data_IF_121865181767
#
_entry.id   IF_121865181767
#
_cell.length_a   1.000
_cell.length_b   1.000
_cell.length_c   1.000
_cell.angle_alpha   90.00
_cell.angle_beta   90.00
_cell.angle_gamma   90.00
#
_symmetry.space_group_name_H-M   'P 1'
#
loop_
_entity.id
_entity.type
_entity.pdbx_description
1 polymer ?
#
# COMPACT_ATOMS: atom_id res chain seq x y z
N UNK A 1 -10.37 13.02 12.37
CA UNK A 1 -9.90 12.60 11.10
C UNK A 1 -11.46 12.06 10.10
N UNK A 2 -11.43 12.83 9.06
CA UNK A 2 -12.56 12.71 8.35
C UNK A 2 -12.70 11.41 7.29
N UNK A 3 -14.21 11.52 6.31
CA UNK A 3 -13.99 10.30 5.76
C UNK A 3 -13.06 10.15 4.80
N UNK A 4 -12.54 11.18 4.38
CA UNK A 4 -11.53 11.39 2.86
C UNK A 4 -10.42 11.12 3.59
N UNK A 5 -10.01 11.30 4.47
CA UNK A 5 -8.84 10.91 5.19
C UNK A 5 -8.31 9.16 5.49
N UNK A 6 -9.41 8.56 5.55
CA UNK A 6 -9.74 7.68 6.18
C UNK A 6 -9.51 6.78 5.17
N UNK A 7 -10.36 7.12 3.93
CA UNK A 7 -10.32 6.51 2.59
C UNK A 7 -8.93 6.66 2.19
N UNK A 8 -8.17 7.90 1.92
CA UNK A 8 -6.71 8.09 1.42
C UNK A 8 -5.71 7.09 2.52
N UNK A 9 -6.02 6.68 3.95
CA UNK A 9 -4.88 6.27 4.45
C UNK A 9 -5.02 5.30 3.97
N UNK A 10 -6.46 3.84 4.31
CA UNK A 10 -6.61 2.91 3.96
C UNK A 10 -5.98 2.24 2.59
N UNK A 11 -6.20 3.90 1.48
CA UNK A 11 -5.10 3.11 0.17
C UNK A 11 -3.92 3.22 0.40
N UNK A 12 -3.13 4.22 0.69
CA UNK A 12 -1.96 4.63 1.31
C UNK A 12 -1.33 2.92 1.89
N UNK A 13 -1.79 2.77 2.67
CA UNK A 13 -1.82 1.66 3.61
C UNK A 13 -1.66 -0.01 2.82
N UNK A 14 -2.90 0.43 2.23
CA UNK A 14 -3.05 -0.96 1.34
C UNK A 14 -1.63 -1.51 0.35
N UNK A 15 -1.52 -0.20 -0.39
CA UNK A 15 -0.29 -0.54 -1.69
C UNK A 15 1.13 -0.24 -0.95
N UNK A 16 1.51 0.54 0.35
CA UNK A 16 2.70 -0.29 1.12
C UNK A 16 2.65 -1.00 1.63
N UNK A 17 1.67 -1.58 2.39
CA UNK A 17 1.65 -3.18 2.99
C UNK A 17 1.61 -4.53 2.42
N UNK A 18 1.37 -4.09 0.93
CA UNK A 18 1.64 -5.36 -0.39
C UNK A 18 2.72 -4.92 -0.87
N UNK A 19 3.42 -3.81 -0.87
CA UNK A 19 5.62 -3.83 -1.43
C UNK A 19 5.73 -4.12 0.52
N UNK A 20 5.27 -3.78 0.95
CA UNK A 20 5.99 -4.63 2.06
C UNK A 20 5.96 -6.07 2.39
N UNK A 21 4.92 -6.68 2.16
CA UNK A 21 4.88 -8.46 1.83
C UNK A 21 5.46 -9.16 1.10
N UNK A 22 5.29 -8.76 -0.39
CA UNK A 22 6.36 -8.64 -1.61
C UNK A 22 8.06 -8.85 -1.34
N UNK A 23 8.43 -7.35 -1.31
CA UNK A 23 9.85 -7.14 -0.59
C UNK A 23 10.67 -8.07 0.62
N UNK A 24 8.96 -8.00 1.78
CA UNK A 24 9.49 -9.32 3.13
C UNK A 24 9.87 -10.67 2.11
N UNK A 25 8.54 -10.83 1.34
CA UNK A 25 9.26 -12.64 1.19
C UNK A 25 10.20 -12.77 -0.09
N UNK A 26 11.19 -12.03 -0.32
CA UNK A 26 12.53 -12.22 -0.87
C UNK A 26 13.13 -12.18 0.03
N UNK A 27 13.39 -11.78 0.85
CA UNK A 27 14.69 -11.08 1.60
C UNK A 27 15.18 -12.73 1.49
N UNK A 28 14.78 -13.85 1.91
CA UNK A 28 15.35 -15.43 2.33
C UNK A 28 15.94 -15.21 0.83
N UNK A 29 15.70 -15.07 -0.13
CA UNK A 29 16.71 -15.13 -1.99
C UNK A 29 17.66 -14.72 -1.59
N UNK A 30 18.12 -13.83 -1.16
CA UNK A 30 18.80 -12.98 -0.79
C UNK A 30 20.74 -13.75 -0.43
N UNK A 31 20.14 -14.29 0.75
CA UNK A 31 21.17 -15.58 1.53
C UNK A 31 21.44 -16.83 0.70
N UNK A 32 20.31 -17.20 -0.04
CA UNK A 32 20.43 -18.38 -0.22
C UNK A 32 21.36 -18.43 -2.38
N UNK A 33 21.13 -17.25 -2.96
CA UNK A 33 21.05 -17.28 -4.52
C UNK A 33 23.50 -17.20 -4.34
N UNK A 34 23.82 -17.45 -5.26
CA UNK A 34 25.21 -17.44 -5.65
C UNK A 34 25.57 -16.68 -6.46
N UNK A 35 24.50 -15.97 -6.95
CA UNK A 35 25.27 -14.87 -7.81
C UNK A 35 24.74 -13.73 -7.60
N UNK A 36 25.49 -12.47 -7.65
CA UNK A 36 25.90 -11.31 -6.87
C UNK A 36 24.03 -10.46 -7.64
N UNK A 37 24.50 -10.82 -9.56
CA UNK A 37 23.52 -10.44 -10.14
C UNK A 37 21.62 -10.31 -9.21
N UNK A 38 21.77 -11.74 -8.81
CA UNK A 38 20.36 -12.09 -8.54
C UNK A 38 20.17 -11.49 -7.13
N UNK A 39 21.01 -11.54 -6.19
CA UNK A 39 21.23 -10.56 -5.12
C UNK A 39 20.54 -9.22 -5.36
N UNK A 40 20.77 -8.44 -6.13
CA UNK A 40 20.49 -7.11 -6.69
C UNK A 40 19.30 -6.92 -6.61
N UNK A 41 18.64 -7.71 -8.02
CA UNK A 41 17.29 -7.60 -8.15
C UNK A 41 16.15 -7.91 -6.99
N UNK A 42 16.51 -8.45 -6.22
CA UNK A 42 15.29 -8.98 -4.92
C UNK A 42 16.25 -8.07 -3.97
N UNK A 43 17.22 -7.22 -3.62
CA UNK A 43 18.16 -6.19 -2.30
C UNK A 43 16.82 -4.68 -3.15
N UNK A 44 16.72 -4.62 -4.62
CA UNK A 44 16.10 -3.12 -5.09
C UNK A 44 14.54 -3.38 -4.46
N UNK A 45 13.90 -4.63 -5.06
CA UNK A 45 12.30 -4.52 -4.49
C UNK A 45 12.28 -4.98 -2.90
N UNK A 46 13.22 -5.02 -1.92
CA UNK A 46 13.56 -4.74 -0.49
C UNK A 46 13.70 -3.35 -0.71
N UNK A 47 14.72 -2.47 -1.20
CA UNK A 47 14.69 -1.10 -1.12
C UNK A 47 13.40 -0.04 -0.98
N UNK A 48 12.73 -0.76 -2.62
CA UNK A 48 11.46 -0.19 -2.59
C UNK A 48 10.47 -0.30 -1.30
N UNK A 49 10.43 -1.14 -0.57
CA UNK A 49 9.45 -1.95 0.37
C UNK A 49 9.55 -1.30 1.54
N UNK A 50 11.22 -0.84 1.76
CA UNK A 50 11.44 -0.28 2.96
C UNK A 50 11.09 1.34 2.80
N UNK A 51 11.65 1.89 1.23
CA UNK A 51 11.10 3.03 1.01
C UNK A 51 9.85 3.52 1.19
N UNK A 52 8.36 2.47 0.90
CA UNK A 52 7.14 2.77 0.83
C UNK A 52 7.02 3.02 2.30
N UNK A 53 7.33 1.81 3.24
CA UNK A 53 7.42 1.66 4.58
C UNK A 53 7.63 3.43 5.43
N UNK A 54 8.66 3.73 5.02
CA UNK A 54 9.59 4.92 5.65
C UNK A 54 8.15 6.44 5.10
N UNK A 55 8.38 6.44 3.57
CA UNK A 55 7.53 7.77 3.17
C UNK A 55 5.63 7.31 4.02
N UNK A 56 5.01 6.27 4.53
CA UNK A 56 3.96 5.95 5.10
C UNK A 56 4.18 6.58 6.20
N UNK A 57 5.32 6.28 6.90
CA UNK A 57 5.29 6.79 7.92
C UNK A 57 5.96 8.25 8.46
N UNK A 58 6.21 8.77 7.56
CA UNK A 58 6.52 10.07 7.51
C UNK A 58 5.68 10.87 7.50
N UNK A 59 5.98 11.78 8.31
CA UNK A 59 4.81 13.07 8.51
C UNK A 59 3.03 12.84 8.74
N UNK A 60 2.40 13.63 7.54
CA UNK A 60 0.98 13.65 7.51
C UNK A 60 0.89 12.79 6.10
N UNK A 61 2.09 11.93 5.64
CA UNK A 61 1.64 11.61 4.20
C UNK A 61 0.71 10.51 3.73
N UNK A 62 0.55 9.47 5.03
CA UNK A 62 -0.90 8.57 5.34
C UNK A 62 -2.00 9.11 4.82
N UNK A 63 -2.37 10.70 4.86
CA UNK A 63 -3.25 11.03 5.24
C UNK A 63 -4.22 12.10 4.24
N UNK A 64 -2.38 12.21 3.21
CA UNK A 64 -3.17 13.19 2.21
C UNK A 64 -3.04 12.19 1.04
N UNK A 65 -3.41 12.73 -0.54
CA UNK A 65 -3.79 11.86 -1.58
C UNK A 65 -2.52 12.11 -2.27
N UNK A 66 -1.85 10.67 -2.05
CA UNK A 66 -0.47 10.74 -2.98
C UNK A 66 -0.59 9.61 -3.86
N UNK A 67 0.12 9.85 -5.10
CA UNK A 67 0.61 9.08 -6.05
C UNK A 67 1.71 8.09 -5.62
N UNK A 68 2.63 8.50 -4.79
CA UNK A 68 4.01 8.34 -4.10
C UNK A 68 3.91 6.47 -3.90
N UNK A 69 2.66 6.05 -3.44
CA UNK A 69 2.87 4.38 -3.18
C UNK A 69 2.37 3.96 -4.77
N UNK A 70 1.39 4.60 -5.54
CA UNK A 70 1.41 4.04 -6.82
C UNK A 70 3.09 3.79 -7.64
N UNK A 71 3.62 5.30 -7.48
CA UNK A 71 4.80 5.14 -8.71
C UNK A 71 5.70 4.19 -7.78
N UNK A 72 5.81 3.74 -6.70
CA UNK A 72 7.14 2.52 -5.43
C UNK A 72 6.42 1.82 -6.07
N UNK A 73 5.09 1.16 -6.28
CA UNK A 73 4.61 -0.14 -6.79
C UNK A 73 4.92 0.12 -8.78
N UNK A 74 4.98 0.58 -9.25
CA UNK A 74 5.69 0.60 -10.63
C UNK A 74 7.39 0.35 -10.44
N UNK A 75 7.78 1.00 -9.72
CA UNK A 75 9.33 0.80 -9.10
C UNK A 75 9.91 -0.56 -9.17
N UNK A 76 8.96 -1.20 -8.37
CA UNK A 76 8.96 -2.61 -7.95
C UNK A 76 8.92 -3.64 -9.23
N UNK A 77 7.66 -2.94 -9.81
CA UNK A 77 7.22 -4.07 -11.13
C UNK A 77 8.65 -3.45 -12.10
N UNK A 78 8.85 -2.35 -12.25
CA UNK A 78 10.12 -2.17 -13.06
C UNK A 78 11.50 -3.10 -12.89
N UNK A 79 11.38 -2.83 -11.80
CA UNK A 79 12.34 -4.26 -11.41
C UNK A 79 12.72 -5.30 -11.65
N UNK A 80 11.17 -5.65 -11.90
CA UNK A 80 11.17 -7.39 -12.13
C UNK A 80 11.60 -7.40 -13.90
N UNK A 81 11.34 -6.44 -14.64
CA UNK A 81 11.51 -6.15 -15.88
C UNK A 81 13.02 -6.28 -15.98
N UNK A 82 13.99 -5.65 -14.89
CA UNK A 82 15.31 -5.38 -15.25
C UNK A 82 15.56 -6.98 -14.79
N UNK A 83 15.35 -7.68 -13.78
CA UNK A 83 15.88 -8.54 -13.52
C UNK A 83 15.73 -9.84 -14.56
N UNK A 84 14.18 -9.40 -15.39
CA UNK A 84 14.15 -10.52 -16.37
C UNK A 84 15.66 -10.44 -17.19
N UNK A 85 15.75 -9.11 -17.70
CA UNK A 85 16.84 -8.70 -19.18
C UNK A 85 17.95 -9.47 -18.42
N UNK A 86 18.65 -9.16 -16.83
CA UNK A 86 19.85 -9.34 -16.40
C UNK A 86 19.84 -11.05 -16.66
N UNK A 87 19.16 -11.98 -15.97
CA UNK A 87 18.86 -13.24 -16.04
C UNK A 87 18.20 -13.96 -17.68
N UNK A 88 18.24 -13.23 -18.46
CA UNK A 88 17.79 -14.01 -19.65
C UNK A 88 18.61 -15.30 -20.25
N UNK A 89 19.62 -15.59 -19.83
CA UNK A 89 20.43 -17.24 -19.59
C UNK A 89 19.89 -17.97 -18.74
N UNK A 90 19.50 -17.27 -17.73
CA UNK A 90 18.87 -18.45 -16.87
C UNK A 90 17.09 -18.86 -17.13
N UNK A 91 16.66 -20.07 -17.60
CA UNK A 91 15.51 -20.39 -17.81
C UNK A 91 14.49 -20.31 -16.57
N UNK A 92 15.35 -20.89 -14.99
CA UNK A 92 14.81 -21.03 -14.19
C UNK A 92 14.19 -19.79 -13.52
N UNK A 93 15.26 -18.94 -13.56
CA UNK A 93 15.13 -17.35 -12.59
C UNK A 93 14.76 -16.64 -13.27
N UNK A 94 14.06 -16.32 -14.69
CA UNK A 94 13.16 -15.62 -15.83
C UNK A 94 11.72 -16.31 -15.13
N UNK A 95 11.58 -17.57 -14.67
CA UNK A 95 10.17 -17.82 -14.41
C UNK A 95 9.71 -17.67 -12.72
N UNK A 96 11.06 -17.11 -12.52
CA UNK A 96 10.81 -16.98 -11.09
C UNK A 96 10.20 -15.19 -10.78
N UNK A 97 11.16 -14.92 -11.73
CA UNK A 97 10.73 -13.37 -11.52
C UNK A 97 9.28 -12.73 -12.33
N UNK A 98 8.93 -14.00 -13.68
CA UNK A 98 7.80 -13.53 -14.50
C UNK A 98 6.75 -13.99 -13.55
N UNK A 99 6.67 -14.51 -12.73
CA UNK A 99 5.50 -14.54 -11.14
C UNK A 99 5.58 -13.40 -10.52
N UNK A 100 6.94 -13.00 -9.82
CA UNK A 100 6.62 -11.52 -9.31
C UNK A 100 5.63 -10.75 -10.21
N UNK A 101 6.70 -10.58 -11.57
CA UNK A 101 5.90 -9.41 -12.24
C UNK A 101 4.90 -9.59 -12.49
N UNK A 102 4.23 -10.36 -13.20
CA UNK A 102 2.57 -10.65 -13.10
C UNK A 102 1.71 -10.86 -11.90
N UNK A 103 2.26 -10.72 -10.32
CA UNK A 103 1.72 -10.54 -9.27
C UNK A 103 1.80 -8.89 -8.88
N UNK A 104 2.65 -8.49 -9.53
CA UNK A 104 2.92 -6.71 -9.17
C UNK A 104 2.47 -5.78 -10.38
N UNK A 105 2.10 -6.95 -11.19
CA UNK A 105 0.99 -6.11 -12.28
C UNK A 105 0.03 -6.15 -12.18
N UNK A 106 -0.84 -7.18 -11.76
CA UNK A 106 -2.02 -7.11 -11.33
C UNK A 106 -2.40 -6.18 -9.91
N UNK A 107 -1.50 -6.18 -9.23
CA UNK A 107 -1.54 -5.32 -7.98
C UNK A 107 -1.58 -3.90 -8.78
N UNK A 108 -0.24 -3.74 -9.42
CA UNK A 108 -0.58 -2.39 -9.95
C UNK A 108 -1.59 -1.88 -10.84
N UNK A 109 -2.48 -2.59 -11.70
CA UNK A 109 -3.81 -2.19 -11.75
C UNK A 109 -4.58 -2.06 -11.24
N UNK A 110 -4.92 -2.99 -10.16
CA UNK A 110 -5.91 -2.53 -9.34
C UNK A 110 -5.49 -1.32 -8.10
N UNK A 111 -4.59 -1.18 -7.78
CA UNK A 111 -3.98 -0.06 -6.74
C UNK A 111 -4.15 1.12 -8.09
N UNK A 112 -4.24 1.09 -9.41
CA UNK A 112 -4.57 2.16 -10.18
C UNK A 112 -5.81 2.74 -10.12
N UNK A 113 -7.27 1.50 -10.52
CA UNK A 113 -8.17 1.68 -10.66
C UNK A 113 -9.08 2.31 -9.06
N UNK A 114 -8.44 1.48 -7.66
CA UNK A 114 -8.74 2.23 -6.90
C UNK A 114 -8.26 3.52 -6.81
N UNK A 115 -7.02 3.70 -7.00
CA UNK A 115 -6.41 5.15 -6.98
C UNK A 115 -7.21 6.50 -7.34
N UNK A 116 -7.79 5.92 -8.87
CA UNK A 116 -8.98 6.45 -9.77
C UNK A 116 -10.38 6.78 -8.99
N UNK A 117 -10.72 5.50 -8.46
CA UNK A 117 -12.26 5.41 -8.13
C UNK A 117 -12.39 6.16 -6.88
N UNK A 118 -11.16 6.15 -5.75
CA UNK A 118 -11.28 7.22 -4.94
C UNK A 118 -11.41 8.63 -5.24
N UNK A 119 -10.75 9.30 -6.38
CA UNK A 119 -11.21 10.74 -6.79
C UNK A 119 -12.93 10.87 -6.81
N UNK A 120 -13.06 10.02 -6.97
CA UNK A 120 -14.66 9.90 -7.62
C UNK A 120 -15.45 10.02 -6.31
N UNK A 121 -15.28 9.18 -5.77
CA UNK A 121 -15.87 9.29 -4.24
C UNK A 121 -15.78 10.04 -3.29
N UNK A 122 -14.47 11.21 -3.24
CA UNK A 122 -14.44 12.10 -2.75
C UNK A 122 -15.02 13.27 -3.08
N UNK A 123 -15.14 13.30 -4.75
CA UNK A 123 -15.40 14.36 -5.22
C UNK A 123 -17.16 14.23 -4.90
N UNK A 124 -17.59 13.48 -4.64
CA UNK A 124 -19.35 13.11 -4.70
C UNK A 124 -19.64 13.35 -3.13
N UNK A 125 -18.84 13.75 -2.13
CA UNK A 125 -19.02 14.58 -0.57
C UNK A 125 -19.55 15.91 -0.41
N UNK A 126 -19.97 16.25 -1.95
CA UNK A 126 -20.81 17.70 -1.85
C UNK A 126 -22.36 17.18 -1.86
N UNK A 127 -22.83 16.09 -1.90
CA UNK A 127 -24.05 15.36 -1.52
C UNK A 127 -24.58 15.80 -0.08
N UNK A 128 -25.55 15.91 0.51
CA UNK A 128 -26.49 16.50 1.79
C UNK A 128 -25.76 16.36 3.52
N UNK A 129 -25.04 15.43 2.86
CA UNK A 129 -23.72 14.67 3.99
C UNK A 129 -22.72 15.15 4.35
N UNK A 130 -22.65 16.41 3.44
CA UNK A 130 -21.01 16.79 3.28
C UNK A 130 -20.42 17.63 4.86
N UNK A 131 -21.50 17.78 5.93
CA UNK A 131 -21.00 18.20 7.28
C UNK A 131 -21.26 17.51 8.33
N UNK A 132 -21.57 16.48 8.12
CA UNK A 132 -21.42 15.30 9.49
C UNK A 132 -20.16 15.13 10.13
N UNK A 133 -19.94 15.94 10.10
CA UNK A 133 -18.35 15.40 11.42
C UNK A 133 -19.47 14.00 12.34
N UNK A 134 -18.91 13.06 11.88
CA UNK A 134 -18.74 12.10 12.82
C UNK A 134 -18.76 12.65 14.41
N UNK A 135 -20.30 13.11 15.16
CA UNK A 135 -20.43 13.74 15.95
C UNK A 135 -20.87 12.52 17.18
N UNK A 136 -19.59 11.93 17.73
CA UNK A 136 -19.35 12.20 19.32
C UNK A 136 -20.44 10.68 19.99
N UNK A 137 -20.10 9.42 19.46
CA UNK A 137 -20.76 8.16 20.03
C UNK A 137 -19.98 8.31 21.50
N UNK A 138 -19.60 9.23 22.23
CA UNK A 138 -19.58 9.69 23.37
C UNK A 138 -20.52 10.41 23.97
N UNK A 139 -21.88 10.40 23.87
CA UNK A 139 -23.19 11.43 24.29
C UNK A 139 -24.19 10.32 24.84
N UNK A 140 -23.98 9.39 24.67
CA UNK A 140 -24.98 8.08 25.01
C UNK A 140 -24.57 7.26 26.55
N UNK A 141 -23.49 7.77 26.85
CA UNK A 141 -23.32 6.90 27.66
C UNK A 141 -23.39 7.60 29.50
N UNK A 142 -23.89 8.66 29.52
CA UNK A 142 -23.96 9.65 30.66
C UNK A 142 -25.25 9.56 30.59
N UNK A 143 -26.09 9.14 30.13
CA UNK A 143 -27.53 9.01 30.07
C UNK A 143 -28.06 7.50 30.81
N UNK A 144 -27.53 6.25 30.88
CA UNK A 144 -27.55 5.64 31.61
C UNK A 144 -27.36 5.27 33.38
N UNK A 145 -26.27 6.61 33.60
CA UNK A 145 -26.23 6.82 34.82
C UNK A 145 -26.58 7.61 36.00
N UNK A 146 -28.04 8.59 35.00
CA UNK A 146 -29.05 8.98 36.36
C UNK A 146 -29.86 8.08 36.50
N UNK A 147 -30.28 7.03 35.85
CA UNK A 147 -31.76 6.24 36.42
C UNK A 147 -31.72 5.42 37.48
N UNK A 148 -30.29 5.33 38.09
CA UNK A 148 -30.50 4.10 39.36
C UNK A 148 -30.01 5.02 40.57
N UNK A 149 -29.93 6.09 40.50
CA UNK A 149 -30.60 6.75 41.89
C UNK A 149 -31.86 7.27 42.91
N UNK A 150 -32.91 6.81 42.63
CA UNK A 150 -33.82 6.92 42.73
C UNK A 150 -34.59 5.02 43.34
N UNK A 151 -34.28 4.71 44.31
CA UNK A 151 -34.34 3.77 45.00
C UNK A 151 -34.21 3.66 46.43
#
# INVERSE_FOLDING_TARGET
MNVSQAITRGYNFFVVAFLGIVGGSLVTQVFFEDEWTHRLDELLILAVAVVAVVWYRAGQNRLHRSSAPLILAGAALLSKVVGMVLEISDTKDVADDFNYFMLLLLFVIVASVAYVGIRRAIGTDTGPYAGMKLQDASTEEDASTTATRRG
#
